data_IF_094511067694
#
_entry.id   IF_094511067694
#
_cell.length_a   1.000
_cell.length_b   1.000
_cell.length_c   1.000
_cell.angle_alpha   90.00
_cell.angle_beta   90.00
_cell.angle_gamma   90.00
#
_symmetry.space_group_name_H-M   'P 1'
#
loop_
_entity.id
_entity.type
_entity.pdbx_description
1 polymer ?
#
# COMPACT_ATOMS: atom_id res chain seq x y z
N UNK A 1 8.02 -6.90 14.11
CA UNK A 1 7.02 -7.85 13.58
C UNK A 1 5.58 -7.39 12.63
N UNK A 2 5.16 -7.91 11.81
CA UNK A 2 3.91 -7.51 11.23
C UNK A 2 2.67 -7.54 12.34
N UNK A 3 1.27 -6.77 12.60
CA UNK A 3 0.42 -7.05 13.19
C UNK A 3 -0.40 -8.49 12.24
N UNK A 4 -1.22 -9.45 13.28
CA UNK A 4 -1.80 -10.32 12.52
C UNK A 4 -2.89 -9.20 12.49
N UNK A 5 -3.74 -9.77 11.07
CA UNK A 5 -5.22 -9.67 10.52
C UNK A 5 -6.20 -9.19 11.10
N UNK A 6 -6.48 -10.03 12.50
CA UNK A 6 -7.80 -10.21 13.36
C UNK A 6 -7.48 -8.93 14.28
N UNK A 7 -5.88 -8.35 14.54
CA UNK A 7 -5.57 -7.30 15.45
C UNK A 7 -6.18 -6.32 14.88
N UNK A 8 -5.93 -5.79 13.49
CA UNK A 8 -6.15 -4.54 13.06
C UNK A 8 -7.81 -4.80 12.02
N UNK A 9 -8.24 -5.62 11.92
CA UNK A 9 -9.67 -5.62 11.42
C UNK A 9 -10.51 -4.53 11.57
N UNK A 10 -10.80 -4.13 12.62
CA UNK A 10 -11.81 -3.16 13.50
C UNK A 10 -11.01 -1.78 12.71
N UNK A 11 -9.27 -1.67 12.81
CA UNK A 11 -8.86 0.06 12.36
C UNK A 11 -9.08 0.24 11.27
N UNK A 12 -8.42 -0.97 10.12
CA UNK A 12 -9.01 -0.76 8.90
C UNK A 12 -10.55 -0.20 8.51
N UNK A 13 -11.78 -1.02 9.63
CA UNK A 13 -13.42 -0.85 9.47
C UNK A 13 -13.21 1.00 9.58
N UNK A 14 -12.89 1.01 10.42
CA UNK A 14 -12.38 2.31 11.19
C UNK A 14 -11.92 3.59 10.17
N UNK A 15 -11.07 2.80 9.50
CA UNK A 15 -10.12 4.09 8.38
C UNK A 15 -11.20 4.03 7.16
N UNK A 16 -11.62 3.00 6.86
CA UNK A 16 -12.56 3.12 5.70
C UNK A 16 -13.66 4.42 5.90
N UNK A 17 -14.53 4.52 6.81
CA UNK A 17 -15.89 5.41 7.21
C UNK A 17 -15.22 6.20 7.89
N UNK A 18 -14.23 6.61 8.26
CA UNK A 18 -13.45 7.90 7.84
C UNK A 18 -13.24 8.16 6.76
N UNK A 19 -12.09 7.48 6.10
CA UNK A 19 -11.20 8.21 4.93
C UNK A 19 -11.66 7.86 3.41
N UNK A 20 -13.05 7.11 3.34
CA UNK A 20 -13.11 6.62 1.78
C UNK A 20 -13.93 7.97 1.25
N UNK A 21 -14.24 8.57 1.50
CA UNK A 21 -14.50 10.17 1.37
C UNK A 21 -13.38 10.45 -0.18
N UNK A 22 -12.17 10.24 0.16
CA UNK A 22 -11.16 10.35 -1.02
C UNK A 22 -10.97 9.69 -1.96
N UNK A 23 -10.15 9.81 -3.19
CA UNK A 23 -9.80 9.38 -4.08
C UNK A 23 -9.03 7.51 -3.79
N UNK A 24 -7.66 7.96 -3.08
CA UNK A 24 -7.29 6.86 -2.53
C UNK A 24 -6.72 7.22 -1.27
N UNK A 25 -6.28 6.51 -0.22
CA UNK A 25 -5.33 6.33 0.85
C UNK A 25 -4.00 5.04 1.33
N UNK A 26 -3.54 5.45 2.16
CA UNK A 26 -2.59 4.13 2.28
C UNK A 26 -2.40 3.97 3.63
N UNK A 27 -3.66 3.07 4.70
CA UNK A 27 -3.25 2.62 5.85
C UNK A 27 -2.10 1.87 6.93
N UNK A 28 -1.48 2.09 7.56
CA UNK A 28 -0.56 2.03 8.18
C UNK A 28 -0.58 1.02 9.16
N UNK A 29 -0.72 -0.21 9.24
CA UNK A 29 -1.36 -0.78 10.72
C UNK A 29 0.02 -0.56 11.46
N UNK A 30 0.97 -0.21 11.39
CA UNK A 30 2.18 -0.22 12.23
C UNK A 30 1.85 1.21 13.08
N UNK A 31 1.70 1.78 12.63
CA UNK A 31 1.57 3.43 13.39
C UNK A 31 0.25 4.01 13.59
N UNK A 32 -1.03 3.00 12.75
CA UNK A 32 -2.64 3.16 13.06
C UNK A 32 -2.56 4.70 12.31
N UNK A 33 -1.98 5.16 11.14
CA UNK A 33 -2.19 6.38 10.64
C UNK A 33 -2.32 6.09 9.16
N UNK A 34 -3.48 6.37 8.41
CA UNK A 34 -4.00 7.35 6.88
C UNK A 34 -3.03 7.67 6.25
N UNK A 35 -2.79 8.01 5.30
CA UNK A 35 -1.75 8.15 4.44
C UNK A 35 -2.16 8.43 3.15
N UNK A 36 -2.48 9.85 2.63
CA UNK A 36 -3.50 10.63 1.56
C UNK A 36 -2.25 10.99 0.44
N UNK A 37 -1.39 10.38 -0.24
CA UNK A 37 -0.01 10.82 -0.74
C UNK A 37 -0.19 11.32 -1.68
N UNK A 38 -1.76 12.05 -2.46
CA UNK A 38 -2.13 13.48 -3.28
C UNK A 38 -1.07 14.38 -2.46
N UNK A 39 -1.12 14.58 -1.33
CA UNK A 39 -0.37 15.44 -0.23
C UNK A 39 0.85 14.98 -0.17
N UNK A 40 2.02 16.28 -0.62
CA UNK A 40 3.36 15.85 -0.71
C UNK A 40 3.97 15.34 0.85
N UNK A 41 3.53 16.12 1.80
CA UNK A 41 4.05 15.88 3.19
C UNK A 41 3.75 14.44 4.06
N UNK A 42 2.21 14.28 3.38
CA UNK A 42 2.02 12.55 3.86
C UNK A 42 2.75 11.87 2.98
N UNK A 43 2.85 11.79 1.65
CA UNK A 43 4.13 11.14 1.11
C UNK A 43 4.94 10.85 1.33
N UNK A 44 6.05 12.42 2.03
CA UNK A 44 7.27 12.03 2.51
C UNK A 44 7.04 11.41 4.27
N UNK A 45 6.12 11.56 4.78
CA UNK A 45 5.68 10.67 6.22
C UNK A 45 5.77 9.21 6.05
N UNK A 46 4.92 8.93 5.32
CA UNK A 46 4.82 7.52 4.62
C UNK A 46 6.23 6.80 4.10
N UNK A 47 6.41 8.07 3.20
CA UNK A 47 8.10 7.12 3.01
C UNK A 47 9.11 7.02 4.21
N UNK A 48 9.17 8.21 4.88
CA UNK A 48 9.84 8.12 6.69
C UNK A 48 9.59 6.77 6.98
N UNK A 49 8.89 6.66 7.46
CA UNK A 49 8.19 5.64 8.09
C UNK A 49 8.84 4.23 7.59
N UNK A 50 8.49 4.00 6.20
CA UNK A 50 8.66 2.55 5.65
C UNK A 50 10.22 2.34 5.69
N UNK A 51 10.98 3.34 5.41
CA UNK A 51 12.31 3.61 5.61
C UNK A 51 13.01 3.60 6.83
N UNK A 52 12.04 3.91 7.77
CA UNK A 52 12.65 3.87 9.58
C UNK A 52 12.34 2.13 9.77
N UNK A 53 11.16 2.21 9.66
CA UNK A 53 10.53 0.08 9.64
C UNK A 53 11.17 -0.86 9.11
N UNK A 54 11.60 -0.43 7.72
CA UNK A 54 12.08 -1.25 6.99
C UNK A 54 14.04 -1.83 6.92
N UNK A 55 14.62 -2.61 7.56
CA UNK A 55 15.98 -2.51 8.04
C UNK A 55 16.55 -3.00 6.61
N UNK A 56 16.10 -3.08 5.38
CA UNK A 56 16.74 -3.67 4.05
C UNK A 56 16.20 -2.37 3.41
N UNK A 57 15.71 -1.26 4.16
CA UNK A 57 15.36 -0.42 2.69
C UNK A 57 16.34 1.11 2.68
N UNK A 58 16.72 1.19 1.39
CA UNK A 58 17.75 2.41 1.54
C UNK A 58 16.84 3.90 1.78
N UNK A 59 17.47 5.04 2.26
CA UNK A 59 16.54 6.09 2.12
C UNK A 59 16.82 7.01 1.46
N UNK A 60 17.87 6.73 -0.06
CA UNK A 60 18.41 7.12 -1.21
C UNK A 60 17.61 6.75 -2.29
N UNK A 61 16.52 5.72 -2.37
CA UNK A 61 16.04 4.86 -3.71
C UNK A 61 13.96 5.17 -3.10
N UNK A 62 13.54 5.39 -4.36
CA UNK A 62 11.98 5.00 -4.29
C UNK A 62 11.87 3.86 -3.50
N UNK A 63 10.41 4.10 -3.12
CA UNK A 63 9.29 3.15 -2.32
C UNK A 63 8.04 2.57 -3.47
N UNK A 64 8.18 1.53 -3.57
CA UNK A 64 7.03 0.65 -4.55
C UNK A 64 6.22 0.15 -3.42
N UNK A 65 4.42 0.40 -3.88
CA UNK A 65 3.69 0.35 -3.31
C UNK A 65 2.44 -0.50 -4.20
N UNK A 66 2.86 -1.99 -3.70
CA UNK A 66 2.44 -3.18 -5.26
C UNK A 66 1.12 -3.77 -4.00
N UNK A 67 -0.02 -3.49 -4.65
CA UNK A 67 -1.77 -4.68 -3.98
C UNK A 67 -1.27 -5.86 -4.62
N UNK A 68 -1.50 -6.72 -3.87
CA UNK A 68 -1.36 -8.13 -3.94
C UNK A 68 -3.03 -8.38 -4.34
N UNK A 69 -4.20 -8.01 -3.80
CA UNK A 69 -5.37 -8.77 -4.18
C UNK A 69 -6.35 -8.56 -4.80
N UNK A 70 -5.95 -7.55 -5.63
CA UNK A 70 -6.65 -6.84 -6.73
C UNK A 70 -8.37 -6.79 -6.52
N UNK A 71 -8.52 -6.57 -5.03
CA UNK A 71 -9.76 -6.97 -4.70
C UNK A 71 -10.79 -5.55 -5.05
N UNK A 72 -11.50 -5.88 -5.61
CA UNK A 72 -13.01 -4.92 -6.65
C UNK A 72 -13.73 -5.16 -5.09
N UNK A 73 -14.01 -3.29 -4.48
CA UNK A 73 -14.73 -3.30 -3.59
C UNK A 73 -14.15 -3.02 -2.13
N UNK A 74 -14.85 -2.41 -1.15
CA UNK A 74 -14.29 -2.14 0.03
C UNK A 74 -14.60 -3.44 1.21
N UNK A 75 -14.93 -4.42 1.07
CA UNK A 75 -15.30 -5.16 2.25
C UNK A 75 -14.08 -5.77 2.61
N UNK A 76 -13.94 -6.34 4.17
CA UNK A 76 -13.31 -6.73 4.92
C UNK A 76 -13.18 -8.27 5.21
N UNK A 77 -13.04 -9.16 4.00
CA UNK A 77 -13.05 -10.19 3.71
C UNK A 77 -12.32 -11.16 3.74
N UNK A 78 -11.91 -12.17 3.16
CA UNK A 78 -11.15 -13.46 3.37
C UNK A 78 -10.17 -13.18 2.11
N UNK A 79 -10.70 -12.54 1.32
CA UNK A 79 -9.65 -12.38 0.62
C UNK A 79 -8.09 -10.92 0.58
N UNK A 80 -9.28 -10.22 1.30
CA UNK A 80 -8.12 -9.13 1.44
C UNK A 80 -7.38 -10.04 3.30
N UNK A 81 -7.74 -10.42 3.70
CA UNK A 81 -7.21 -10.95 4.92
C UNK A 81 -6.41 -12.39 4.22
N UNK A 82 -6.71 -13.33 3.43
CA UNK A 82 -5.56 -14.01 3.04
C UNK A 82 -4.33 -13.17 2.62
N UNK A 83 -4.46 -11.80 2.00
CA UNK A 83 -3.33 -11.37 0.95
C UNK A 83 -2.48 -10.60 1.71
N UNK A 84 -3.17 -10.09 2.54
CA UNK A 84 -1.98 -9.61 4.21
C UNK A 84 -1.41 -10.22 5.06
N UNK A 85 -2.06 -11.54 5.28
CA UNK A 85 -1.58 -12.58 6.03
C UNK A 85 -0.57 -13.40 5.17
N UNK A 86 -0.52 -13.62 4.17
CA UNK A 86 0.67 -13.34 2.80
C UNK A 86 1.96 -12.76 2.94
N UNK A 87 1.43 -11.50 2.86
CA UNK A 87 2.22 -10.43 2.84
C UNK A 87 3.42 -10.40 3.88
N UNK A 88 2.49 -10.70 5.14
CA UNK A 88 3.08 -10.79 7.02
C UNK A 88 4.48 -11.54 6.92
N UNK A 89 4.07 -13.01 6.11
CA UNK A 89 4.78 -13.70 6.29
C UNK A 89 6.70 -13.60 5.77
N UNK A 90 6.88 -12.72 4.67
CA UNK A 90 7.92 -11.89 4.23
C UNK A 90 8.35 -10.70 4.67
N UNK A 91 7.36 -9.67 5.18
CA UNK A 91 7.41 -8.22 4.97
C UNK A 91 6.73 -7.80 6.84
N UNK A 92 7.27 -7.15 7.42
CA UNK A 92 7.00 -6.66 8.76
C UNK A 92 6.50 -5.28 8.47
N UNK A 93 6.06 -4.88 7.54
CA UNK A 93 5.01 -3.84 7.05
C UNK A 93 4.09 -4.22 5.93
N UNK A 94 3.18 -4.54 6.46
CA UNK A 94 2.30 -5.12 5.27
C UNK A 94 1.15 -3.98 5.37
N UNK A 95 1.44 -2.93 4.31
CA UNK A 95 -0.26 -1.75 4.39
C UNK A 95 -1.22 -2.52 3.83
N UNK A 96 -2.63 -1.40 4.01
CA UNK A 96 -3.56 -1.29 3.59
C UNK A 96 -4.25 -0.84 2.87
N UNK A 97 -4.20 -0.76 0.80
CA UNK A 97 -4.28 0.44 0.42
C UNK A 97 -5.95 0.61 -0.25
N UNK A 98 -6.59 1.59 -0.42
CA UNK A 98 -7.54 2.15 -0.36
C UNK A 98 -7.25 2.97 -2.16
N UNK A 99 -8.49 2.57 -3.29
CA UNK A 99 -8.38 3.16 -4.34
C UNK A 99 -9.66 3.51 -5.33
N UNK A 100 -9.54 4.17 -6.06
CA UNK A 100 -10.72 4.59 -6.86
C UNK A 100 -10.21 4.18 -8.47
N UNK A 101 -10.85 3.11 -9.34
CA UNK A 101 -10.67 3.46 -10.96
C UNK A 101 -10.85 4.61 -11.32
N UNK A 102 -10.42 5.29 -12.30
CA UNK A 102 -11.16 6.39 -13.55
C UNK A 102 -12.81 6.18 -13.55
N UNK A 103 -13.47 5.30 -13.52
CA UNK A 103 -14.91 4.70 -13.91
C UNK A 103 -15.48 4.75 -12.11
N UNK A 104 -14.64 5.17 -11.41
CA UNK A 104 -15.34 5.43 -9.53
C UNK A 104 -15.19 3.94 -8.94
N UNK A 105 -15.00 3.06 -9.28
CA UNK A 105 -14.56 1.46 -8.53
C UNK A 105 -13.60 2.11 -7.69
N UNK A 106 -14.48 1.56 -6.55
CA UNK A 106 -13.58 1.24 -5.04
C UNK A 106 -12.43 -0.09 -5.21
N UNK A 107 -11.43 0.19 -4.32
CA UNK A 107 -10.56 -1.70 -4.53
C UNK A 107 -10.42 -1.10 -2.89
N UNK A 108 -9.81 -2.39 -2.28
CA UNK A 108 -9.36 -2.14 -0.63
C UNK A 108 -8.20 -3.21 -0.83
N UNK A 109 -7.81 -3.17 -0.93
CA UNK A 109 -5.87 -4.32 -1.19
C UNK A 109 -5.41 -4.08 0.23
N UNK A 110 -4.65 -5.72 0.07
CA UNK A 110 -3.34 -5.57 0.81
C UNK A 110 -2.41 -4.94 0.00
N UNK A 111 -1.46 -4.14 0.72
CA UNK A 111 -0.03 -4.16 0.14
C UNK A 111 1.12 -4.19 0.41
N UNK A 112 2.01 -4.65 -0.58
CA UNK A 112 3.41 -5.18 -0.27
C UNK A 112 3.91 -4.10 -0.23
N UNK A 113 5.19 -3.83 0.32
CA UNK A 113 6.22 -2.51 0.58
C UNK A 113 7.55 -2.78 -0.07
N UNK A 114 8.01 -2.58 -1.59
CA UNK A 114 9.34 -3.13 -1.75
C UNK A 114 10.33 -1.82 -2.26
N UNK A 115 10.97 -2.14 -2.72
CA UNK A 115 12.49 -1.74 -3.43
C UNK A 115 12.72 -2.05 -4.79
N UNK A 116 13.38 -1.87 -5.62
CA UNK A 116 13.37 -2.60 -6.78
C UNK A 116 15.30 -1.80 -7.42
N UNK A 117 15.81 -2.24 -8.35
CA UNK A 117 16.89 -1.75 -8.40
C UNK A 117 16.14 -1.05 -9.62
N UNK A 118 15.67 -1.31 -10.36
CA UNK A 118 14.91 -0.63 -11.53
C UNK A 118 13.52 -0.52 -11.56
N UNK A 119 12.86 0.42 -12.32
CA UNK A 119 11.20 0.35 -12.46
C UNK A 119 10.65 -0.76 -13.72
N UNK A 120 11.60 -1.46 -14.12
CA UNK A 120 10.95 -3.03 -14.92
C UNK A 120 10.74 -3.83 -13.59
N UNK A 121 11.91 -3.92 -13.08
CA UNK A 121 11.60 -4.95 -11.35
C UNK A 121 10.04 -4.47 -10.91
N UNK A 122 9.64 -3.09 -10.88
CA UNK A 122 8.51 -3.07 -9.96
C UNK A 122 7.16 -3.25 -11.03
N UNK A 123 7.32 -3.32 -12.43
CA UNK A 123 6.47 -3.60 -13.43
C UNK A 123 6.42 -5.24 -13.46
N UNK A 124 7.29 -5.60 -13.15
CA UNK A 124 7.15 -7.17 -13.53
C UNK A 124 6.51 -8.11 -12.11
N UNK A 125 6.61 -6.89 -11.09
CA UNK A 125 5.45 -7.93 -9.57
C UNK A 125 4.90 -7.29 -9.69
N UNK A 126 3.93 -6.11 -10.18
CA UNK A 126 2.77 -5.45 -10.27
C UNK A 126 1.91 -6.82 -11.22
N UNK A 127 2.71 -7.08 -12.66
CA UNK A 127 1.80 -7.77 -13.33
C UNK A 127 1.39 -8.84 -12.91
N UNK A 128 2.61 -9.96 -12.33
CA UNK A 128 2.11 -11.23 -11.34
C UNK A 128 1.27 -11.32 -10.30
N UNK A 129 1.01 -10.07 -9.44
CA UNK A 129 -0.42 -9.81 -9.27
C UNK A 129 -1.62 -9.37 -9.54
N UNK A 130 -1.59 -9.48 -11.26
CA UNK A 130 -2.45 -8.28 -11.80
C UNK A 130 -3.03 -6.93 -11.56
N UNK A 131 -2.11 -6.62 -10.71
CA UNK A 131 -2.05 -4.88 -10.32
C UNK A 131 -1.71 -4.02 -12.36
N UNK A 132 -3.00 -3.04 -12.64
CA UNK A 132 -3.03 -1.94 -13.59
C UNK A 132 -1.66 -0.76 -12.91
N UNK A 133 -1.74 -0.25 -11.85
CA UNK A 133 -1.00 0.30 -11.44
C UNK A 133 0.29 0.10 -10.21
N UNK A 134 1.04 0.94 -10.13
CA UNK A 134 1.92 0.65 -9.06
C UNK A 134 2.33 2.12 -8.17
N UNK A 135 2.13 2.44 -7.22
CA UNK A 135 2.21 3.40 -6.36
C UNK A 135 3.81 3.90 -6.11
N UNK A 136 4.71 4.75 -6.41
CA UNK A 136 5.91 5.08 -6.10
C UNK A 136 5.99 6.12 -5.72
N UNK A 137 6.98 6.00 -4.22
CA UNK A 137 7.17 7.18 -3.48
C UNK A 137 8.60 7.55 -3.57
N UNK A 138 9.30 8.90 -3.94
CA UNK A 138 10.42 9.10 -4.12
C UNK A 138 10.87 9.45 -2.44
N UNK A 139 12.24 9.71 -2.06
CA UNK A 139 12.77 10.26 -0.80
C UNK A 139 12.59 11.82 -0.76
N UNK A 140 12.36 12.51 -1.77
CA UNK A 140 11.61 14.05 -1.38
C UNK A 140 10.13 13.76 -1.04
N UNK A 141 9.31 13.15 -1.09
CA UNK A 141 7.76 12.50 -1.03
C UNK A 141 7.04 12.61 -2.45
N UNK A 142 7.82 13.42 -3.29
CA UNK A 142 7.04 13.24 -4.83
C UNK A 142 6.57 11.87 -4.68
N UNK A 143 5.63 11.23 -5.76
CA UNK A 143 4.91 10.42 -6.20
C UNK A 143 4.57 10.35 -7.77
N UNK A 144 4.88 9.32 -8.30
CA UNK A 144 4.02 8.51 -9.48
C UNK A 144 3.31 7.34 -9.24
N UNK A 145 2.46 6.88 -10.46
CA UNK A 145 1.34 5.75 -10.67
C UNK A 145 2.44 5.10 -11.91
N UNK A 146 2.88 4.40 -11.47
CA UNK A 146 3.55 3.32 -12.58
C UNK A 146 2.42 2.58 -13.08
N UNK A 147 2.54 2.50 -14.40
CA UNK A 147 1.51 1.41 -14.96
C UNK A 147 1.90 0.25 -15.45
N UNK A 148 1.17 -0.59 -15.56
CA UNK A 148 2.07 -2.06 -15.44
C UNK A 148 1.90 -2.55 -16.82
N UNK A 149 0.74 -2.55 -17.29
CA UNK A 149 0.87 -2.37 -19.08
C UNK A 149 1.71 -2.60 -20.13
#
# INVERSE_FOLDING_TARGET
MALAFIVIQDKIRAAMELWSHLKGFTYSPKSDTVFDVEYLHEALALFRELVRGGRHFRADRPIYLVAVTHHTGIEIDDTLRDGYEAITKFSNQPLIGYWKDPDGRSYLDAVVVAQFINEEGAIREGKKHGQEFILKIRPDGTYDHIQTD
#
